data_IF_704916280916
#
_entry.id   IF_704916280916
#
_cell.length_a   1.000
_cell.length_b   1.000
_cell.length_c   1.000
_cell.angle_alpha   90.00
_cell.angle_beta   90.00
_cell.angle_gamma   90.00
#
_symmetry.space_group_name_H-M   'P 1'
#
loop_
_entity.id
_entity.type
_entity.pdbx_description
1 polymer ?
#
# COMPACT_ATOMS: atom_id res chain seq x y z
N UNK A 1 -6.68 18.66 2.09
CA UNK A 1 -5.51 19.38 2.33
C UNK A 1 -4.64 18.21 1.26
N UNK A 2 -3.93 19.06 0.30
CA UNK A 2 -2.56 19.06 -0.30
C UNK A 2 -1.53 19.02 0.46
N UNK A 3 -1.34 17.58 0.60
CA UNK A 3 -0.05 17.02 1.22
C UNK A 3 0.98 18.08 0.98
N UNK A 4 2.05 18.48 1.53
CA UNK A 4 3.00 19.43 0.82
C UNK A 4 4.01 18.74 0.48
N UNK A 5 4.76 18.73 -0.16
CA UNK A 5 5.24 18.43 -1.50
C UNK A 5 6.93 17.69 -0.36
N UNK A 6 7.56 17.27 -0.51
CA UNK A 6 8.67 16.44 0.24
C UNK A 6 9.56 17.00 -0.95
N UNK A 7 10.47 17.82 0.25
CA UNK A 7 11.92 18.03 -0.59
C UNK A 7 12.96 17.49 -0.74
N UNK A 8 13.62 17.25 -1.89
CA UNK A 8 15.04 16.42 -1.67
C UNK A 8 16.21 16.23 -0.16
N UNK A 9 16.27 17.62 -0.02
CA UNK A 9 16.25 18.14 1.53
C UNK A 9 16.29 17.62 2.34
N UNK A 10 14.46 17.38 2.54
CA UNK A 10 13.73 16.68 3.45
C UNK A 10 13.73 15.30 3.67
N UNK A 11 13.82 14.44 2.51
CA UNK A 11 14.75 13.24 2.07
C UNK A 11 16.03 12.71 3.23
N UNK A 12 16.54 13.91 2.68
CA UNK A 12 18.00 13.99 2.73
C UNK A 12 17.95 13.65 4.85
N UNK A 13 17.55 15.10 5.08
CA UNK A 13 17.28 14.94 6.61
C UNK A 13 16.82 13.74 7.45
N UNK A 14 15.39 13.23 7.03
CA UNK A 14 15.17 12.31 7.30
C UNK A 14 15.96 10.95 7.48
N UNK A 15 16.62 10.25 6.11
CA UNK A 15 17.77 9.09 5.88
C UNK A 15 18.88 9.43 7.04
N UNK A 16 19.11 10.72 7.39
CA UNK A 16 19.89 11.19 8.04
C UNK A 16 19.46 10.89 9.53
N UNK A 17 18.22 11.39 10.10
CA UNK A 17 17.62 11.48 11.67
C UNK A 17 17.29 9.64 11.73
N UNK A 18 17.45 8.86 10.60
CA UNK A 18 16.84 7.86 10.54
C UNK A 18 18.61 7.12 10.98
N UNK A 19 19.39 7.31 10.55
CA UNK A 19 20.59 6.16 10.30
C UNK A 19 20.95 6.91 11.95
N UNK A 20 21.27 7.73 12.85
CA UNK A 20 21.50 8.50 13.53
C UNK A 20 20.45 7.62 14.93
N UNK A 21 19.67 7.50 14.89
CA UNK A 21 18.54 6.68 15.09
C UNK A 21 19.22 4.87 15.39
N UNK A 22 19.17 5.02 14.08
CA UNK A 22 19.77 2.93 14.36
C UNK A 22 21.00 3.31 15.09
N UNK A 23 22.11 4.01 14.74
CA UNK A 23 23.07 4.05 15.31
C UNK A 23 23.03 4.51 17.07
N UNK A 24 22.12 5.07 17.36
CA UNK A 24 21.94 5.49 18.92
C UNK A 24 21.21 4.26 19.58
N UNK A 25 20.47 3.15 19.17
CA UNK A 25 20.12 2.11 19.64
C UNK A 25 21.23 1.05 19.57
N UNK A 26 22.10 0.94 18.72
CA UNK A 26 23.43 0.26 18.71
C UNK A 26 23.86 0.00 20.28
N UNK A 27 24.13 -0.62 21.05
CA UNK A 27 24.36 -0.48 22.17
C UNK A 27 25.78 -0.46 22.26
N UNK A 28 26.82 -0.38 23.05
CA UNK A 28 28.23 -0.01 23.18
C UNK A 28 28.60 -1.75 22.91
N UNK A 29 27.82 -3.18 23.43
CA UNK A 29 27.88 -4.03 23.08
C UNK A 29 27.15 -4.81 22.10
N UNK A 30 27.27 -3.88 21.31
CA UNK A 30 26.70 -4.63 19.74
C UNK A 30 25.09 -5.15 19.81
N UNK A 31 24.58 -5.36 20.47
CA UNK A 31 23.09 -5.42 20.80
C UNK A 31 21.99 -4.54 20.48
N UNK A 32 21.39 -5.02 19.80
CA UNK A 32 20.46 -3.61 19.56
C UNK A 32 19.38 -3.71 20.47
N UNK A 33 18.77 -2.65 21.29
CA UNK A 33 17.70 -2.16 22.02
C UNK A 33 16.48 -2.92 21.52
N UNK A 34 15.59 -3.48 22.15
CA UNK A 34 14.65 -3.77 21.56
C UNK A 34 13.81 -2.38 22.01
N UNK A 35 13.23 -2.32 20.91
CA UNK A 35 12.11 -0.84 21.10
C UNK A 35 11.11 -1.31 20.02
N UNK A 36 9.83 -0.43 20.64
CA UNK A 36 8.50 -0.50 19.76
C UNK A 36 8.48 0.34 18.91
N UNK A 37 7.95 -0.18 17.67
CA UNK A 37 7.58 0.75 16.11
C UNK A 37 7.72 2.17 15.96
N UNK A 38 6.59 2.18 17.56
CA UNK A 38 6.44 4.10 17.50
C UNK A 38 7.37 4.40 18.26
N UNK A 39 8.27 3.86 19.35
CA UNK A 39 8.94 4.46 20.03
C UNK A 39 10.25 5.12 18.91
N UNK A 40 10.56 3.76 18.35
CA UNK A 40 11.55 3.61 17.00
C UNK A 40 10.95 5.34 15.81
N UNK A 41 9.71 5.33 15.33
CA UNK A 41 9.77 6.21 14.46
C UNK A 41 9.47 7.64 15.25
N UNK A 42 9.38 8.22 17.02
CA UNK A 42 9.14 8.99 17.58
C UNK A 42 10.83 9.61 17.72
N UNK A 43 11.81 8.48 17.96
CA UNK A 43 12.90 8.85 18.00
C UNK A 43 13.38 9.89 16.51
N UNK A 44 13.09 8.79 15.64
CA UNK A 44 13.28 9.04 14.16
C UNK A 44 12.78 10.61 13.88
N UNK A 45 10.82 10.92 14.31
CA UNK A 45 11.06 12.17 14.19
C UNK A 45 11.47 13.63 15.12
N UNK A 46 11.96 13.64 16.24
CA UNK A 46 12.60 13.85 17.14
C UNK A 46 13.94 14.34 16.68
N UNK A 47 14.99 13.48 15.71
CA UNK A 47 15.80 13.67 15.15
C UNK A 47 15.56 14.31 14.05
N UNK A 48 14.88 14.47 13.24
CA UNK A 48 14.57 15.09 11.72
C UNK A 48 14.31 16.49 12.22
N UNK A 49 13.52 16.41 13.36
CA UNK A 49 12.97 17.95 13.55
C UNK A 49 14.31 19.23 14.14
N UNK A 50 14.72 18.09 14.94
CA UNK A 50 16.57 18.89 15.41
C UNK A 50 17.08 18.94 14.01
N UNK A 51 17.53 18.50 12.79
CA UNK A 51 18.10 18.53 11.15
C UNK A 51 16.92 20.00 10.94
N UNK A 52 15.68 19.90 11.06
CA UNK A 52 15.22 21.17 10.39
C UNK A 52 15.23 22.00 11.29
N UNK A 53 16.25 22.16 12.06
CA UNK A 53 15.83 23.80 12.72
C UNK A 53 14.83 23.60 13.77
N UNK A 54 13.88 22.77 13.94
CA UNK A 54 12.81 22.76 14.80
C UNK A 54 11.18 23.21 14.21
N UNK A 55 11.38 23.48 13.21
CA UNK A 55 10.44 24.08 12.54
C UNK A 55 9.45 23.16 11.34
N UNK A 56 9.26 21.93 11.32
CA UNK A 56 8.94 21.36 10.20
C UNK A 56 7.53 20.87 11.01
N UNK A 57 6.42 20.61 9.86
CA UNK A 57 5.29 20.59 10.46
C UNK A 57 5.01 19.16 10.14
N UNK A 58 5.78 18.51 9.97
CA UNK A 58 5.41 17.10 10.05
C UNK A 58 5.16 16.18 11.03
N UNK A 59 4.05 15.03 10.88
CA UNK A 59 4.05 14.09 12.03
C UNK A 59 4.93 13.04 12.35
N UNK A 60 4.54 12.45 13.10
CA UNK A 60 5.58 11.13 13.16
C UNK A 60 5.07 9.86 12.31
N UNK A 61 3.43 9.72 12.54
CA UNK A 61 2.69 9.12 11.11
C UNK A 61 3.59 9.72 9.83
N UNK A 62 3.12 10.64 9.30
CA UNK A 62 4.14 10.97 7.94
C UNK A 62 5.71 10.50 7.77
N UNK A 63 6.51 10.73 8.67
CA UNK A 63 7.69 10.16 8.92
C UNK A 63 7.27 8.96 8.89
N UNK A 64 6.75 7.97 9.27
CA UNK A 64 6.42 6.57 9.39
C UNK A 64 6.23 6.17 7.99
N UNK A 65 4.82 6.43 7.23
CA UNK A 65 4.88 6.33 6.13
C UNK A 65 5.75 6.54 5.03
N UNK A 66 6.64 7.66 4.94
CA UNK A 66 7.77 8.14 4.18
C UNK A 66 9.04 7.33 4.30
N UNK A 67 9.56 7.10 5.67
CA UNK A 67 10.73 5.73 5.46
C UNK A 67 10.05 4.55 4.90
N UNK A 68 8.93 4.04 5.24
CA UNK A 68 8.31 2.93 4.54
C UNK A 68 8.42 2.96 2.66
N UNK A 69 8.03 4.11 2.29
CA UNK A 69 8.40 4.56 0.99
C UNK A 69 9.72 4.21 0.48
N UNK A 70 10.36 4.98 0.99
CA UNK A 70 11.69 4.63 0.76
C UNK A 70 12.68 3.74 0.99
N UNK A 71 11.88 2.89 1.82
CA UNK A 71 12.48 1.15 1.79
C UNK A 71 11.85 0.84 0.73
N UNK A 72 10.63 0.77 0.20
CA UNK A 72 10.16 -0.08 -1.24
C UNK A 72 10.87 0.55 -2.42
N UNK A 73 11.25 2.08 -2.49
CA UNK A 73 11.62 2.76 -3.73
C UNK A 73 13.16 2.32 -3.53
N UNK A 74 13.90 1.83 -2.40
CA UNK A 74 15.17 1.41 -2.29
C UNK A 74 15.26 -0.21 -2.63
N UNK A 75 14.32 -0.37 -2.32
CA UNK A 75 14.25 -2.19 -2.68
C UNK A 75 14.23 -2.47 -3.83
N UNK A 76 12.99 -1.79 -4.87
CA UNK A 76 13.07 -1.94 -6.04
C UNK A 76 14.04 -1.35 -6.89
N UNK A 77 15.09 0.26 -6.64
CA UNK A 77 15.71 0.41 -7.73
C UNK A 77 17.00 -0.51 -7.75
N UNK A 78 17.45 -1.08 -6.52
CA UNK A 78 18.33 -2.17 -5.75
C UNK A 78 17.88 -3.37 -7.21
N UNK A 79 16.79 -3.65 -6.97
CA UNK A 79 16.15 -4.81 -7.94
C UNK A 79 16.62 -4.74 -8.74
N UNK A 80 15.85 -3.34 -9.39
CA UNK A 80 16.51 -2.92 -10.99
C UNK A 80 17.91 -2.80 -11.23
N UNK A 81 19.20 -2.34 -10.62
CA UNK A 81 20.38 -2.43 -10.42
C UNK A 81 20.93 -3.36 -10.78
N UNK A 82 20.17 -4.94 -10.23
CA UNK A 82 20.73 -5.97 -9.51
C UNK A 82 20.35 -6.92 -11.40
N UNK A 83 19.08 -6.41 -11.56
CA UNK A 83 18.92 -7.48 -13.13
C UNK A 83 19.22 -6.67 -14.06
N UNK A 84 20.55 -7.03 -14.93
CA UNK A 84 21.20 -6.34 -16.25
C UNK A 84 20.47 -6.67 -17.03
N UNK A 85 19.68 -8.07 -16.89
CA UNK A 85 18.77 -8.93 -18.41
C UNK A 85 17.68 -7.22 -18.77
N UNK A 86 17.31 -7.37 -17.23
CA UNK A 86 15.98 -6.81 -17.63
C UNK A 86 16.10 -4.69 -18.13
N UNK A 87 17.63 -4.86 -17.21
CA UNK A 87 17.23 -3.22 -17.49
C UNK A 87 18.46 -2.44 -18.93
N UNK A 88 18.76 -3.90 -19.31
CA UNK A 88 19.56 -3.36 -20.68
C UNK A 88 20.93 -2.32 -20.30
N UNK A 89 21.22 -2.73 -19.46
CA UNK A 89 22.71 -2.17 -18.86
C UNK A 89 22.27 -0.59 -18.24
N UNK A 90 21.04 0.02 -18.36
CA UNK A 90 20.64 1.08 -18.20
C UNK A 90 20.84 1.60 -16.75
N UNK A 91 21.60 2.77 -16.53
CA UNK A 91 21.89 2.95 -15.04
C UNK A 91 20.85 4.03 -14.67
N UNK A 92 19.89 3.21 -13.64
CA UNK A 92 18.84 4.03 -13.28
C UNK A 92 18.94 5.19 -12.97
N UNK A 93 19.85 5.97 -12.43
CA UNK A 93 20.26 7.70 -12.17
C UNK A 93 20.33 8.59 -12.93
N UNK A 94 20.88 7.84 -14.29
CA UNK A 94 21.04 8.63 -16.03
C UNK A 94 19.84 8.71 -16.32
N UNK A 95 18.12 7.62 -16.54
CA UNK A 95 17.04 7.57 -16.47
C UNK A 95 16.27 9.34 -15.95
N UNK A 96 15.71 9.23 -16.93
CA UNK A 96 15.11 10.95 -16.68
C UNK A 96 13.54 10.47 -15.85
N UNK A 97 13.13 11.14 -15.14
CA UNK A 97 12.26 11.47 -13.86
C UNK A 97 10.89 11.03 -14.68
N UNK A 98 10.68 10.84 -15.85
CA UNK A 98 9.78 10.36 -16.54
C UNK A 98 9.52 9.28 -16.63
N UNK A 99 10.73 8.08 -17.33
CA UNK A 99 10.85 7.21 -17.40
C UNK A 99 10.80 6.41 -16.03
N UNK A 100 11.80 6.67 -14.88
CA UNK A 100 11.74 6.25 -13.67
C UNK A 100 10.61 6.15 -13.52
N UNK A 101 9.60 6.87 -13.17
CA UNK A 101 8.27 6.94 -12.91
C UNK A 101 7.24 5.99 -14.03
N UNK A 102 7.77 5.89 -15.09
CA UNK A 102 7.22 4.62 -16.28
C UNK A 102 7.86 3.53 -15.41
N UNK A 103 8.90 2.96 -15.26
CA UNK A 103 9.50 1.41 -14.62
C UNK A 103 8.76 1.38 -13.32
N UNK A 104 8.72 2.33 -12.81
CA UNK A 104 8.01 2.43 -11.14
C UNK A 104 6.34 1.71 -10.80
N UNK A 105 5.86 1.93 -12.09
CA UNK A 105 4.44 1.40 -12.53
C UNK A 105 4.48 -0.05 -12.35
N UNK A 106 5.52 -0.77 -12.75
CA UNK A 106 5.81 -2.06 -12.78
C UNK A 106 6.32 -2.68 -11.54
N UNK A 107 6.17 -1.71 -10.47
CA UNK A 107 6.56 -1.82 -9.06
C UNK A 107 5.83 -2.83 -7.98
N UNK A 108 4.41 -3.44 -8.87
CA UNK A 108 3.37 -4.57 -8.17
C UNK A 108 2.65 -3.74 -7.37
N UNK A 109 1.98 -2.29 -7.02
CA UNK A 109 1.23 -1.74 -6.41
C UNK A 109 1.95 -1.16 -5.00
N UNK A 110 3.34 -1.16 -4.51
CA UNK A 110 3.97 -1.39 -3.84
C UNK A 110 3.86 0.58 -4.07
N UNK A 111 4.11 1.46 -3.16
CA UNK A 111 4.19 2.41 -3.04
C UNK A 111 5.67 3.21 -3.19
N UNK A 112 6.38 3.20 -4.58
CA UNK A 112 7.38 3.54 -4.84
C UNK A 112 7.69 5.45 -5.37
N UNK A 113 8.73 5.75 -4.96
CA UNK A 113 8.99 7.43 -5.59
C UNK A 113 10.61 7.60 -6.19
N UNK A 114 10.24 8.33 -7.19
CA UNK A 114 11.66 8.67 -7.26
C UNK A 114 12.34 8.94 -6.06
N UNK A 115 13.92 8.56 -5.81
CA UNK A 115 14.71 8.67 -5.28
C UNK A 115 16.14 9.81 -5.87
N UNK A 116 17.11 10.51 -4.87
CA UNK A 116 18.22 10.69 -5.87
C UNK A 116 19.53 10.49 -5.15
N UNK A 117 20.21 9.81 -5.73
CA UNK A 117 21.45 9.16 -5.55
C UNK A 117 22.13 9.12 -4.52
N UNK A 118 22.13 10.56 -3.78
CA UNK A 118 22.58 10.50 -2.72
C UNK A 118 21.76 10.11 -1.36
N UNK A 119 20.57 9.88 -1.39
CA UNK A 119 19.47 9.50 -0.47
C UNK A 119 19.61 8.00 -0.84
N UNK A 120 20.13 7.49 -2.21
CA UNK A 120 19.98 5.98 -2.51
C UNK A 120 21.21 5.21 -1.70
N UNK A 121 22.37 6.32 -1.99
CA UNK A 121 23.53 5.39 -1.24
C UNK A 121 23.44 5.67 0.58
N UNK A 122 23.08 6.51 0.39
CA UNK A 122 23.22 6.49 2.44
C UNK A 122 21.84 5.43 2.76
N UNK A 123 20.76 5.25 2.05
CA UNK A 123 20.02 4.12 2.47
C UNK A 123 20.69 2.78 1.85
N UNK A 124 21.57 2.94 1.35
CA UNK A 124 22.23 1.00 1.14
C UNK A 124 22.64 1.33 1.99
N UNK A 125 23.66 1.85 2.57
CA UNK A 125 24.77 2.04 3.64
C UNK A 125 23.95 2.19 5.37
N UNK A 126 22.82 1.92 5.35
CA UNK A 126 21.81 2.01 6.25
C UNK A 126 21.63 0.67 6.34
N UNK A 127 21.04 0.02 5.11
CA UNK A 127 20.08 -1.39 5.23
C UNK A 127 21.22 -2.54 5.52
N UNK A 128 22.70 -2.11 4.45
CA UNK A 128 23.02 -3.43 4.19
C UNK A 128 24.13 -3.10 5.53
N UNK A 129 23.86 -2.51 6.30
CA UNK A 129 24.47 -2.67 7.96
C UNK A 129 23.37 -3.53 8.88
N UNK A 130 22.02 -3.49 8.64
CA UNK A 130 21.11 -4.05 9.28
C UNK A 130 21.04 -5.50 8.48
N UNK A 131 21.37 -6.18 7.40
CA UNK A 131 21.48 -7.78 6.77
C UNK A 131 22.43 -8.03 7.38
N UNK A 132 23.81 -7.36 7.36
CA UNK A 132 25.15 -7.63 8.22
C UNK A 132 24.75 -8.32 9.57
N UNK A 133 24.39 -7.27 10.39
CA UNK A 133 23.97 -7.75 11.39
C UNK A 133 23.13 -8.16 12.20
N UNK A 134 22.52 -8.83 11.25
CA UNK A 134 21.14 -9.97 11.17
C UNK A 134 21.71 -11.47 11.11
N UNK A 135 22.89 -11.49 10.17
CA UNK A 135 23.76 -12.81 10.12
C UNK A 135 24.44 -13.05 10.83
N UNK A 136 24.85 -12.59 11.99
CA UNK A 136 26.68 -12.70 12.57
C UNK A 136 25.58 -13.18 13.96
N UNK A 137 24.31 -13.20 14.05
CA UNK A 137 23.90 -13.76 15.06
C UNK A 137 23.42 -15.15 15.56
N UNK A 138 23.41 -15.79 14.40
CA UNK A 138 22.81 -17.29 14.31
C UNK A 138 23.64 -18.02 14.38
N UNK A 139 25.15 -18.35 13.69
CA UNK A 139 25.70 -18.87 13.57
C UNK A 139 27.35 -19.97 15.05
N UNK A 140 26.30 -19.68 16.19
CA UNK A 140 26.86 -20.22 17.35
C UNK A 140 26.62 -21.18 18.28
N UNK A 141 25.40 -21.73 18.08
CA UNK A 141 24.71 -22.97 18.33
C UNK A 141 24.21 -24.20 17.66
N UNK A 142 24.69 -24.54 16.62
CA UNK A 142 24.61 -25.71 16.31
C UNK A 142 26.18 -26.63 16.44
N UNK A 143 25.63 -27.44 17.47
CA UNK A 143 26.88 -28.02 17.89
C UNK A 143 26.15 -29.54 16.78
N UNK A 144 26.98 -30.40 16.69
CA UNK A 144 27.43 -31.83 16.31
C UNK A 144 25.72 -32.10 16.60
N UNK A 145 25.04 -32.42 15.52
CA UNK A 145 24.09 -33.55 15.42
C UNK A 145 23.75 -34.09 14.16
N UNK A 146 24.87 -35.61 14.00
CA UNK A 146 25.18 -36.18 12.80
C UNK A 146 23.63 -36.95 13.16
N UNK A 147 22.63 -36.81 11.90
CA UNK A 147 21.22 -37.10 11.83
C UNK A 147 21.46 -38.10 10.31
N UNK A 148 21.90 -39.30 10.61
CA UNK A 148 21.62 -40.14 9.35
C UNK A 148 20.51 -40.13 8.51
N UNK A 149 19.96 -40.36 7.28
CA UNK A 149 19.76 -41.17 6.53
C UNK A 149 17.80 -41.28 6.41
N UNK A 150 17.01 -40.08 5.56
CA UNK A 150 15.90 -40.85 5.13
C UNK A 150 16.13 -40.32 3.67
N UNK A 151 16.64 -41.31 2.63
CA UNK A 151 16.11 -41.27 0.84
C UNK A 151 14.92 -41.42 0.70
N UNK A 152 13.90 -40.52 1.10
CA UNK A 152 12.38 -40.88 0.22
C UNK A 152 12.63 -40.27 -0.89
N UNK A 153 12.60 -41.01 -2.16
CA UNK A 153 12.06 -41.05 -4.02
C UNK A 153 10.51 -41.10 -4.00
N UNK A 154 9.93 -40.18 -3.88
CA UNK A 154 8.61 -40.12 -4.37
C UNK A 154 8.10 -38.40 -4.71
N UNK A 155 8.29 -37.82 -5.73
CA UNK A 155 7.04 -37.71 -6.38
C UNK A 155 7.04 -36.84 -7.44
N UNK A 156 6.78 -37.90 -9.04
CA UNK A 156 6.89 -37.05 -10.06
C UNK A 156 5.30 -37.06 -10.06
N UNK A 157 4.98 -35.57 -10.34
CA UNK A 157 3.77 -34.89 -11.00
C UNK A 157 3.83 -34.27 -12.09
N UNK A 158 4.66 -34.45 -13.14
CA UNK A 158 3.91 -33.89 -14.35
C UNK A 158 1.91 -33.62 -14.26
N UNK A 159 2.07 -32.41 -14.36
CA UNK A 159 0.74 -32.11 -14.82
C UNK A 159 0.64 -30.31 -15.31
N UNK A 160 0.72 -30.54 -16.85
CA UNK A 160 0.97 -29.02 -17.42
C UNK A 160 -0.45 -28.33 -17.11
N UNK A 161 -0.51 -26.87 -17.02
CA UNK A 161 -1.42 -25.95 -17.26
C UNK A 161 -0.75 -24.49 -18.42
N UNK A 162 -0.83 -25.38 -19.81
CA UNK A 162 -1.52 -24.04 -21.18
C UNK A 162 -1.21 -23.13 -20.75
N UNK A 163 0.13 -22.56 -21.53
CA UNK A 163 0.13 -21.41 -21.68
C UNK A 163 -1.20 -20.90 -22.32
N UNK A 164 -1.76 -20.23 -22.45
CA UNK A 164 -2.79 -19.38 -22.78
C UNK A 164 -2.11 -18.45 -23.61
N UNK A 165 -1.70 -18.36 -25.19
CA UNK A 165 -0.99 -16.78 -25.60
C UNK A 165 -2.16 -16.04 -25.97
N UNK A 166 -2.45 -14.66 -25.69
CA UNK A 166 -2.49 -13.40 -25.58
C UNK A 166 -2.17 -12.89 -26.95
N UNK A 167 -2.63 -12.32 -28.04
CA UNK A 167 -1.90 -11.60 -28.87
C UNK A 167 -2.38 -10.10 -28.93
N UNK A 168 -0.60 -9.63 -28.77
CA UNK A 168 -0.61 -7.89 -28.41
C UNK A 168 -1.27 -7.56 -29.90
N UNK A 169 -2.02 -6.33 -29.37
CA UNK A 169 -2.47 -5.37 -30.04
C UNK A 169 -1.64 -4.13 -30.18
N UNK A 170 -0.37 -3.86 -31.38
CA UNK A 170 0.32 -2.57 -31.15
C UNK A 170 -0.95 -1.79 -31.87
N UNK A 171 -0.94 -0.86 -30.49
CA UNK A 171 -1.68 0.94 -31.18
C UNK A 171 -0.57 1.51 -31.04
N UNK A 172 0.12 1.92 -31.85
CA UNK A 172 1.50 3.03 -32.15
C UNK A 172 0.00 4.22 -32.15
N UNK A 173 -0.15 4.93 -30.99
CA UNK A 173 -0.61 6.52 -30.90
C UNK A 173 0.49 7.31 -31.32
N UNK A 174 0.10 7.95 -32.89
CA UNK A 174 1.06 9.45 -32.96
C UNK A 174 0.86 10.42 -32.25
N UNK A 175 1.65 10.79 -31.99
CA UNK A 175 1.88 12.29 -30.81
C UNK A 175 1.52 13.35 -31.81
N UNK A 176 0.88 13.89 -32.44
CA UNK A 176 -0.10 15.03 -32.43
C UNK A 176 0.43 16.22 -32.00
N UNK A 177 1.63 17.19 -31.84
CA UNK A 177 1.50 18.18 -31.45
C UNK A 177 0.90 19.50 -31.35
N UNK A 178 0.34 20.23 -31.12
CA UNK A 178 -1.12 21.04 -31.34
C UNK A 178 -0.11 22.11 -29.83
N UNK A 179 0.05 23.02 -30.24
CA UNK A 179 0.02 24.54 -29.18
C UNK A 179 -1.02 24.76 -29.46
N UNK A 180 -1.45 25.67 -28.09
CA UNK A 180 -2.51 26.43 -28.08
C UNK A 180 -2.69 27.18 -26.77
N UNK A 181 -2.70 28.06 -26.34
CA UNK A 181 -2.60 29.01 -25.51
C UNK A 181 -3.96 29.16 -24.46
N UNK A 182 -4.12 29.41 -23.37
CA UNK A 182 -4.58 30.25 -22.57
C UNK A 182 -6.14 31.23 -23.00
N UNK A 183 -7.01 31.16 -22.34
CA UNK A 183 -6.73 31.79 -20.77
C UNK A 183 -8.48 31.69 -19.98
N UNK A 184 -8.19 31.65 -18.93
CA UNK A 184 -9.35 31.70 -17.96
C UNK A 184 -10.36 31.96 -17.75
N UNK A 185 -11.32 31.47 -17.48
CA UNK A 185 -13.28 31.81 -17.27
C UNK A 185 -13.19 31.00 -15.72
N UNK A 186 -13.76 31.03 -14.61
CA UNK A 186 -14.61 30.92 -13.52
C UNK A 186 -16.39 30.70 -14.25
N UNK A 187 -17.03 30.53 -13.79
CA UNK A 187 -18.19 30.30 -12.83
C UNK A 187 -18.91 29.75 -12.19
N UNK A 188 -19.32 30.75 -11.19
CA UNK A 188 -19.91 30.12 -9.82
C UNK A 188 -21.20 29.53 -10.44
N UNK A 189 -21.78 29.36 -9.55
CA UNK A 189 -23.44 28.71 -9.10
C UNK A 189 -23.54 27.48 -10.07
N UNK A 190 -24.55 26.16 -9.24
CA UNK A 190 -25.27 26.54 -7.81
C UNK A 190 -25.61 24.63 -7.53
N UNK A 191 -25.98 24.66 -6.32
CA UNK A 191 -26.97 24.64 -5.69
C UNK A 191 -28.27 23.34 -6.02
N UNK A 192 -27.96 21.78 -5.35
CA UNK A 192 -29.12 21.68 -4.85
C UNK A 192 -28.47 19.69 -3.95
N UNK A 193 -28.13 20.37 -2.85
CA UNK A 193 -29.76 19.90 -2.28
C UNK A 193 -30.07 18.26 -2.35
N UNK A 194 -29.85 17.12 -2.25
CA UNK A 194 -30.56 16.02 -2.22
C UNK A 194 -29.84 15.27 -0.54
N UNK A 195 -30.40 15.50 0.64
CA UNK A 195 -30.92 14.38 1.04
C UNK A 195 -30.23 12.96 1.43
N UNK A 196 -29.50 13.23 2.43
CA UNK A 196 -29.75 13.54 4.22
C UNK A 196 -31.35 12.36 4.13
N UNK A 197 -31.16 10.98 4.17
CA UNK A 197 -31.76 9.98 4.06
C UNK A 197 -31.07 8.95 5.59
N UNK A 198 -30.76 9.58 6.52
CA UNK A 198 -30.42 9.12 7.98
C UNK A 198 -31.93 8.21 8.61
N UNK A 199 -32.34 7.72 8.64
CA UNK A 199 -33.28 6.24 8.74
C UNK A 199 -33.21 6.48 10.51
N UNK A 200 -34.55 7.39 10.74
CA UNK A 200 -35.10 7.49 11.64
C UNK A 200 -35.68 6.07 12.27
N UNK A 201 -34.87 5.05 13.17
CA UNK A 201 -36.00 4.49 14.14
C UNK A 201 -35.70 4.71 15.22
N UNK A 202 -36.60 5.50 15.64
CA UNK A 202 -36.43 5.87 17.41
C UNK A 202 -38.03 5.83 17.56
N UNK A 203 -38.48 4.52 17.65
CA UNK A 203 -39.46 4.17 18.30
C UNK A 203 -39.38 2.97 19.46
N UNK A 204 -40.24 3.54 20.68
CA UNK A 204 -40.29 2.28 21.30
C UNK A 204 -39.96 2.32 23.14
N UNK A 205 -40.74 3.12 23.83
CA UNK A 205 -40.79 3.00 24.96
C UNK A 205 -39.61 2.88 26.14
N UNK A 206 -39.30 4.49 26.80
CA UNK A 206 -39.25 4.57 28.20
C UNK A 206 -39.59 4.00 29.50
N UNK A 207 -39.69 2.56 28.94
CA UNK A 207 -40.21 1.00 30.37
C UNK A 207 -39.45 1.95 31.34
N UNK A 208 -39.55 2.34 32.90
CA UNK A 208 -38.34 2.38 33.67
C UNK A 208 -38.46 1.23 34.21
N UNK A 209 -37.29 0.43 33.80
CA UNK A 209 -36.13 -1.14 34.13
C UNK A 209 -36.07 -0.74 35.26
N UNK A 210 -37.37 -1.31 36.65
CA UNK A 210 -37.04 -1.57 37.73
C UNK A 210 -36.20 -3.10 37.80
N UNK A 211 -34.86 -2.52 38.74
CA UNK A 211 -33.65 -2.96 38.88
C UNK A 211 -34.99 -4.61 39.24
N UNK A 212 -34.81 -5.62 38.69
CA UNK A 212 -34.72 -6.92 38.81
C UNK A 212 -33.42 -7.47 39.68
N UNK A 213 -33.14 -7.94 41.21
CA UNK A 213 -32.53 -8.86 41.58
C UNK A 213 -32.68 -10.01 41.21
N UNK A 214 -31.24 -9.86 40.07
CA UNK A 214 -31.18 -11.52 39.54
C UNK A 214 -31.06 -12.65 40.41
N UNK A 215 -31.18 -13.50 41.38
CA UNK A 215 -30.39 -14.25 41.81
C UNK A 215 -29.81 -15.16 40.87
N UNK A 216 -28.40 -15.50 41.09
CA UNK A 216 -27.91 -16.42 40.44
C UNK A 216 -28.54 -17.73 40.59
N UNK A 217 -29.04 -18.23 39.56
CA UNK A 217 -29.94 -19.61 39.06
C UNK A 217 -27.72 -20.07 38.98
N UNK A 218 -28.07 -21.23 39.75
CA UNK A 218 -26.48 -21.93 40.06
C UNK A 218 -26.76 -23.42 38.72
N UNK A 219 -26.07 -22.65 37.46
CA UNK A 219 -26.12 -23.52 36.82
C UNK A 219 -24.53 -23.77 37.35
N UNK A 220 -24.28 -24.76 36.55
CA UNK A 220 -23.02 -25.33 36.61
C UNK A 220 -21.71 -24.63 36.01
N UNK A 221 -20.51 -24.05 36.31
CA UNK A 221 -19.50 -23.46 35.74
C UNK A 221 -18.84 -23.53 34.28
N UNK A 222 -19.69 -25.14 34.26
CA UNK A 222 -19.19 -25.66 32.85
C UNK A 222 -19.97 -25.41 31.89
N UNK A 223 -21.06 -25.31 32.28
CA UNK A 223 -22.64 -24.73 31.40
C UNK A 223 -22.28 -23.37 30.52
N UNK A 224 -22.40 -22.29 31.71
CA UNK A 224 -21.99 -20.88 31.83
C UNK A 224 -21.03 -20.50 30.57
N UNK A 225 -19.88 -21.50 30.71
CA UNK A 225 -18.56 -20.77 29.52
C UNK A 225 -18.87 -21.85 28.21
N UNK A 226 -19.50 -22.84 28.17
CA UNK A 226 -20.31 -23.26 26.77
C UNK A 226 -20.80 -21.94 25.64
N UNK A 227 -22.21 -21.37 26.74
CA UNK A 227 -22.87 -20.50 26.55
C UNK A 227 -22.08 -19.46 25.72
N UNK A 228 -20.96 -18.84 26.52
CA UNK A 228 -19.96 -17.58 25.92
C UNK A 228 -19.53 -18.44 25.15
N UNK A 229 -18.75 -19.42 24.80
CA UNK A 229 -18.15 -19.52 23.39
C UNK A 229 -19.44 -19.61 22.31
N UNK A 230 -20.43 -20.16 22.58
CA UNK A 230 -21.49 -20.21 21.46
C UNK A 230 -21.77 -18.88 20.75
N UNK A 231 -21.71 -17.93 22.15
CA UNK A 231 -22.21 -16.47 21.39
C UNK A 231 -20.92 -15.65 21.10
N UNK A 232 -19.78 -15.93 21.30
CA UNK A 232 -18.70 -15.46 20.40
C UNK A 232 -18.18 -15.85 19.38
N UNK A 233 -18.93 -17.59 19.63
CA UNK A 233 -18.51 -17.87 18.30
C UNK A 233 -19.88 -17.36 16.95
N UNK A 234 -21.04 -17.71 17.15
CA UNK A 234 -22.10 -16.72 16.72
C UNK A 234 -21.91 -15.10 15.91
N UNK A 235 -21.64 -14.38 17.25
CA UNK A 235 -20.77 -13.36 16.64
C UNK A 235 -19.30 -13.20 15.63
N UNK A 236 -18.69 -14.00 15.57
CA UNK A 236 -17.74 -14.18 14.84
C UNK A 236 -17.89 -14.43 13.35
N UNK A 237 -18.82 -15.23 13.24
CA UNK A 237 -19.71 -16.13 12.24
C UNK A 237 -20.65 -15.15 11.33
N UNK A 238 -20.80 -14.43 11.92
CA UNK A 238 -22.06 -13.15 11.29
C UNK A 238 -20.80 -12.24 11.02
N UNK A 239 -19.98 -11.50 12.38
CA UNK A 239 -18.94 -10.86 11.13
C UNK A 239 -18.26 -11.63 9.68
N UNK A 240 -18.08 -12.61 9.65
CA UNK A 240 -16.90 -12.97 8.38
C UNK A 240 -18.43 -13.09 7.30
N UNK A 241 -19.58 -13.36 7.62
CA UNK A 241 -20.35 -13.68 6.56
C UNK A 241 -20.62 -11.96 5.98
N UNK A 242 -20.77 -11.06 7.17
CA UNK A 242 -20.79 -9.56 6.60
C UNK A 242 -19.72 -8.94 5.82
N UNK A 243 -18.43 -9.65 6.06
CA UNK A 243 -16.95 -8.88 5.50
C UNK A 243 -17.40 -10.15 4.22
N UNK A 244 -17.64 -11.19 3.90
CA UNK A 244 -18.06 -11.80 2.26
C UNK A 244 -19.17 -10.84 1.74
N UNK A 245 -20.18 -10.22 2.18
CA UNK A 245 -21.08 -9.61 1.70
C UNK A 245 -20.56 -8.47 1.04
N UNK A 246 -20.13 -7.75 2.06
CA UNK A 246 -19.04 -6.39 1.28
C UNK A 246 -17.98 -6.39 0.44
N UNK A 247 -17.59 -7.49 0.42
CA UNK A 247 -16.58 -7.63 -0.80
C UNK A 247 -17.23 -8.54 -1.82
N UNK A 248 -18.32 -8.83 -2.09
CA UNK A 248 -19.22 -9.23 -3.08
C UNK A 248 -19.53 -8.13 -3.30
N UNK A 249 -20.40 -6.87 -2.88
CA UNK A 249 -20.56 -6.28 -3.30
C UNK A 249 -20.07 -4.85 -3.81
N UNK A 250 -18.59 -5.01 -3.16
CA UNK A 250 -17.36 -4.04 -3.70
C UNK A 250 -17.48 -4.61 -5.03
N UNK A 251 -17.08 -6.20 -5.07
CA UNK A 251 -16.84 -6.17 -6.74
C UNK A 251 -17.86 -6.02 -7.88
N UNK A 252 -19.57 -5.94 -7.32
CA UNK A 252 -20.75 -5.88 -7.91
C UNK A 252 -20.86 -4.66 -8.61
N UNK A 253 -20.28 -3.85 -7.45
CA UNK A 253 -19.87 -2.28 -7.86
C UNK A 253 -19.15 -1.80 -9.10
N UNK A 254 -17.54 -2.51 -8.87
CA UNK A 254 -16.33 -2.35 -9.85
C UNK A 254 -17.10 -3.29 -11.11
N UNK A 255 -17.76 -4.10 -11.43
CA UNK A 255 -18.26 -4.59 -12.41
C UNK A 255 -19.26 -3.43 -13.16
N UNK A 256 -20.65 -3.12 -12.20
CA UNK A 256 -21.00 -1.89 -13.16
C UNK A 256 -20.34 -0.93 -13.49
N UNK A 257 -19.74 -0.54 -12.64
CA UNK A 257 -18.51 0.74 -13.46
C UNK A 257 -18.14 0.43 -14.79
N UNK A 258 -17.51 -0.81 -14.99
CA UNK A 258 -17.02 -1.12 -16.34
C UNK A 258 -17.66 -1.65 -17.28
N UNK A 259 -19.12 -1.89 -16.75
CA UNK A 259 -20.12 -1.59 -17.89
C UNK A 259 -20.71 -0.50 -18.45
N UNK A 260 -20.91 0.67 -17.06
CA UNK A 260 -21.25 1.84 -17.80
C UNK A 260 -20.43 2.72 -18.33
N UNK A 261 -18.85 2.21 -18.09
CA UNK A 261 -17.85 3.19 -18.81
C UNK A 261 -17.81 2.64 -20.42
N UNK A 262 -17.90 1.25 -20.65
CA UNK A 262 -17.88 0.84 -21.95
C UNK A 262 -19.39 1.48 -22.52
N UNK A 263 -20.43 1.19 -21.72
CA UNK A 263 -21.49 1.55 -22.72
C UNK A 263 -21.03 2.93 -22.72
N UNK A 264 -20.85 4.01 -22.05
CA UNK A 264 -20.25 5.29 -22.30
C UNK A 264 -19.51 5.79 -23.62
N UNK A 265 -18.14 5.12 -23.50
CA UNK A 265 -17.58 5.04 -24.96
C UNK A 265 -17.92 4.34 -25.97
N UNK A 266 -19.23 3.32 -25.99
CA UNK A 266 -19.98 3.04 -26.85
C UNK A 266 -20.85 4.09 -27.34
N UNK A 267 -21.24 4.82 -26.74
CA UNK A 267 -22.34 5.80 -27.46
C UNK A 267 -21.29 6.75 -27.84
N UNK A 268 -20.70 7.51 -27.63
CA UNK A 268 -19.45 8.63 -27.76
C UNK A 268 -18.92 7.96 -29.10
N UNK A 269 -18.34 6.95 -28.94
CA UNK A 269 -17.69 6.20 -30.65
C UNK A 269 -19.32 6.33 -31.09
N UNK A 270 -20.27 5.83 -31.24
CA UNK A 270 -21.30 6.02 -31.99
C UNK A 270 -21.88 7.48 -32.92
N UNK A 271 -21.66 8.39 -31.66
CA UNK A 271 -21.41 9.76 -31.69
C UNK A 271 -20.45 10.40 -32.84
N UNK A 272 -19.40 9.98 -32.71
CA UNK A 272 -18.18 10.45 -33.82
C UNK A 272 -18.52 9.96 -34.90
N UNK A 273 -18.73 8.60 -34.92
CA UNK A 273 -19.08 8.03 -36.03
C UNK A 273 -20.25 8.45 -37.32
N UNK A 274 -21.60 8.98 -36.47
CA UNK A 274 -22.47 9.81 -36.98
C UNK A 274 -22.25 10.97 -37.57
N UNK A 275 -21.34 11.98 -36.64
CA UNK A 275 -20.70 13.20 -37.38
C UNK A 275 -19.75 12.93 -38.30
N UNK A 276 -18.81 11.98 -38.87
CA UNK A 276 -18.23 11.75 -39.79
C UNK A 276 -18.91 11.28 -41.31
N UNK A 277 -20.36 10.54 -40.41
CA UNK A 277 -20.96 10.35 -41.87
C UNK A 277 -21.67 11.31 -42.48
N UNK A 278 -21.96 12.79 -41.59
CA UNK A 278 -22.96 13.63 -42.23
C UNK A 278 -21.57 14.72 -42.70
N UNK A 279 -20.55 14.67 -42.33
CA UNK A 279 -19.34 15.55 -43.05
C UNK A 279 -18.96 15.08 -44.15
N UNK A 280 -19.23 13.51 -44.52
CA UNK A 280 -19.06 13.21 -46.04
C UNK A 280 -20.00 12.65 -46.74
N UNK A 281 -21.39 12.60 -45.96
CA UNK A 281 -22.73 12.65 -47.15
C UNK A 281 -23.04 13.89 -47.91
N UNK A 282 -22.41 14.97 -47.52
CA UNK A 282 -22.94 16.41 -48.17
C UNK A 282 -21.95 16.66 -49.74
N UNK A 283 -21.16 15.74 -50.40
CA UNK A 283 -20.50 15.50 -51.38
C UNK A 283 -20.57 14.73 -52.90
#
# INVERSE_FOLDING_TARGET
MAGAVWTPEELWWLVQAWRETVQATKSARGKTRKMSSSQFNKLVHERFVAFAGGSIPRSVGTIALRKDILQHSYAFIRSFVGNKEASADLDWFVLTKSEQRELMKTAGGQPVQPIEERVFFALDRLLSDEITAGNASDDSESGASESDGDSSEGDKYERGMRQKKRPAAKKTYKRVQLSGSVPAATPKSALEEETGELLSQKDGTHAKQKRRRVTPKSSSPKAAMKDILERQSQVLARFLEKRADERSQEHDRSRQEREADQKFWATETAKDRALLRELFADK
#
